data_IF_737472416693
#
_entry.id   IF_737472416693
#
_cell.length_a   1.000
_cell.length_b   1.000
_cell.length_c   1.000
_cell.angle_alpha   90.00
_cell.angle_beta   90.00
_cell.angle_gamma   90.00
#
_symmetry.space_group_name_H-M   'P 1'
#
loop_
_entity.id
_entity.type
_entity.pdbx_description
1 polymer ?
#
# COMPACT_ATOMS: atom_id res chain seq x y z
N UNK A 1 4.09 -15.05 -20.30
CA UNK A 1 3.87 -14.07 -19.73
C UNK A 1 5.05 -14.84 -18.38
N UNK A 2 6.55 -13.91 -18.37
CA UNK A 2 7.26 -13.89 -17.31
C UNK A 2 6.98 -13.11 -16.73
N UNK A 3 7.39 -12.99 -15.46
CA UNK A 3 7.24 -12.08 -13.93
C UNK A 3 8.72 -11.28 -13.96
N UNK A 4 8.79 -10.02 -14.20
CA UNK A 4 9.58 -8.85 -14.07
C UNK A 4 10.34 -9.19 -12.79
N UNK A 5 9.69 -9.27 -11.54
CA UNK A 5 10.17 -9.60 -10.12
C UNK A 5 11.05 -11.00 -10.00
N UNK A 6 10.38 -11.76 -10.45
CA UNK A 6 11.37 -13.36 -10.18
C UNK A 6 11.65 -14.33 -11.38
N UNK A 7 11.61 -13.57 -12.47
CA UNK A 7 11.97 -13.98 -13.94
C UNK A 7 11.29 -15.11 -14.21
N UNK A 8 10.51 -15.88 -13.72
CA UNK A 8 10.07 -17.08 -13.43
C UNK A 8 8.57 -16.88 -14.42
N UNK A 9 8.09 -18.01 -15.36
CA UNK A 9 6.62 -17.89 -16.42
C UNK A 9 5.91 -18.05 -15.48
N UNK A 10 4.27 -17.92 -16.43
CA UNK A 10 3.06 -17.59 -15.75
C UNK A 10 2.48 -16.58 -14.66
N UNK A 11 3.51 -15.25 -14.90
CA UNK A 11 2.66 -14.23 -14.14
C UNK A 11 1.81 -13.79 -15.14
N UNK A 12 0.56 -14.04 -14.58
CA UNK A 12 -0.78 -13.29 -15.11
C UNK A 12 -1.27 -11.84 -14.95
N UNK A 13 -0.55 -11.02 -13.65
CA UNK A 13 -1.11 -9.56 -13.91
C UNK A 13 -0.52 -8.65 -14.36
N UNK A 14 -1.34 -7.84 -15.25
CA UNK A 14 -0.03 -6.84 -16.37
C UNK A 14 -0.42 -5.70 -15.56
N UNK A 15 0.55 -4.90 -15.58
CA UNK A 15 0.54 -3.30 -15.18
C UNK A 15 -0.78 -2.56 -16.08
N UNK A 16 -1.49 -2.20 -15.44
CA UNK A 16 -2.82 -1.24 -16.18
C UNK A 16 -2.09 0.42 -17.35
N UNK A 17 -0.69 0.52 -16.71
CA UNK A 17 -0.47 1.71 -17.34
C UNK A 17 -0.10 1.44 -19.15
N UNK A 18 -0.78 2.61 -19.38
CA UNK A 18 -0.90 2.50 -20.92
C UNK A 18 0.78 2.37 -21.69
N UNK A 19 0.51 1.17 -22.58
CA UNK A 19 2.56 1.28 -23.02
C UNK A 19 3.32 0.28 -22.03
N UNK A 20 2.75 0.04 -20.81
CA UNK A 20 3.90 -1.08 -19.54
C UNK A 20 3.24 -2.17 -20.33
N UNK A 21 4.21 -3.07 -20.60
CA UNK A 21 4.24 -4.62 -20.62
C UNK A 21 4.89 -5.38 -19.26
N UNK A 22 5.00 -4.98 -18.39
CA UNK A 22 5.76 -5.17 -17.50
C UNK A 22 4.64 -6.17 -16.58
N UNK A 23 4.87 -7.81 -16.72
CA UNK A 23 3.52 -8.66 -16.16
C UNK A 23 4.26 -9.54 -14.52
N UNK A 24 4.10 -9.30 -13.80
CA UNK A 24 4.08 -10.42 -12.48
C UNK A 24 2.94 -10.95 -11.73
N UNK A 25 3.52 -11.68 -10.93
CA UNK A 25 2.65 -12.76 -10.07
C UNK A 25 1.98 -11.98 -9.26
N UNK A 26 0.83 -12.39 -8.47
CA UNK A 26 0.36 -11.78 -7.66
C UNK A 26 0.59 -12.01 -5.88
N UNK A 27 1.70 -12.88 -5.80
CA UNK A 27 2.93 -13.68 -4.30
C UNK A 27 4.02 -12.67 -4.89
N UNK A 28 4.48 -11.95 -6.23
CA UNK A 28 5.69 -10.95 -6.50
C UNK A 28 5.51 -9.57 -6.23
N UNK A 29 4.08 -9.00 -5.92
CA UNK A 29 3.91 -8.14 -6.15
C UNK A 29 4.21 -7.27 -5.01
N UNK A 30 4.59 -7.80 -3.62
CA UNK A 30 4.92 -6.83 -2.32
C UNK A 30 6.14 -6.78 -2.56
N UNK A 31 7.01 -7.62 -2.71
CA UNK A 31 8.75 -7.71 -3.08
C UNK A 31 9.05 -6.91 -4.23
N UNK A 32 8.55 -7.15 -5.02
CA UNK A 32 8.10 -6.52 -6.54
C UNK A 32 7.78 -4.49 -6.02
N UNK A 33 7.57 -4.33 -5.19
CA UNK A 33 6.71 -2.91 -4.80
C UNK A 33 5.80 -2.65 -5.75
N UNK A 34 5.07 -3.53 -6.16
CA UNK A 34 4.03 -3.55 -7.37
C UNK A 34 3.18 -2.97 -5.83
N UNK A 35 1.34 -2.71 -6.98
CA UNK A 35 0.28 -2.58 -6.17
C UNK A 35 -0.80 -3.12 -6.90
N UNK A 36 -1.69 -3.79 -6.34
CA UNK A 36 -2.34 -4.22 -6.78
C UNK A 36 -3.59 -3.87 -6.01
N UNK A 37 -5.03 -3.19 -6.80
CA UNK A 37 -5.75 -2.00 -6.24
C UNK A 37 -7.14 -3.44 -5.91
N UNK A 38 -8.12 -3.84 -4.90
CA UNK A 38 -9.15 -4.84 -5.04
C UNK A 38 -10.56 -4.49 -4.87
N UNK A 39 -10.55 -2.97 -5.68
CA UNK A 39 -12.01 -2.25 -5.59
C UNK A 39 -11.93 -1.37 -7.29
N UNK A 40 -13.19 -1.69 -7.38
CA UNK A 40 -13.56 -1.01 -8.96
C UNK A 40 -13.07 -2.48 -10.14
N UNK A 41 -12.38 -1.84 -10.87
CA UNK A 41 -11.88 -2.80 -12.14
C UNK A 41 -10.95 -3.46 -11.94
N UNK A 42 -10.36 -3.59 -10.10
CA UNK A 42 -9.34 -4.34 -9.42
C UNK A 42 -7.75 -3.98 -10.35
N UNK A 43 -7.26 -2.76 -10.41
CA UNK A 43 -6.39 -2.27 -11.51
C UNK A 43 -4.70 -2.59 -10.50
N UNK A 44 -3.89 -2.99 -11.40
CA UNK A 44 -2.71 -3.52 -10.84
C UNK A 44 -1.38 -2.34 -11.35
N UNK A 45 -0.37 -2.26 -11.04
CA UNK A 45 0.74 -1.64 -11.22
C UNK A 45 2.10 -2.00 -10.82
N UNK A 46 3.11 -1.86 -11.22
CA UNK A 46 4.64 -2.15 -11.17
C UNK A 46 5.04 -0.73 -10.50
N UNK A 47 6.13 -0.95 -10.20
CA UNK A 47 7.20 -0.01 -9.09
C UNK A 47 7.04 1.14 -9.99
N UNK A 48 6.97 0.89 -11.09
CA UNK A 48 7.18 2.72 -11.88
C UNK A 48 6.04 3.59 -12.14
N UNK A 49 4.81 2.80 -11.89
CA UNK A 49 3.62 3.05 -12.24
C UNK A 49 2.37 3.14 -11.20
N UNK A 50 3.40 2.85 -9.99
CA UNK A 50 2.44 2.51 -8.96
C UNK A 50 1.59 3.88 -8.20
N UNK A 51 0.70 3.81 -7.79
CA UNK A 51 0.27 5.14 -7.03
C UNK A 51 1.10 5.23 -6.15
N UNK A 52 1.72 6.72 -5.56
CA UNK A 52 2.16 7.02 -4.47
C UNK A 52 1.41 8.09 -4.10
N UNK A 53 1.36 8.32 -2.68
CA UNK A 53 0.78 9.68 -1.66
C UNK A 53 1.14 10.55 -1.75
N UNK A 54 0.36 11.62 -2.14
CA UNK A 54 0.19 13.19 -3.12
C UNK A 54 0.78 13.91 -1.87
N UNK A 55 0.13 13.26 -0.45
CA UNK A 55 0.90 13.82 0.51
C UNK A 55 2.26 14.26 0.75
N UNK A 56 2.82 15.52 0.75
CA UNK A 56 4.41 15.88 1.06
C UNK A 56 4.78 16.09 2.29
N UNK A 57 4.98 14.91 3.01
CA UNK A 57 5.22 14.70 4.14
C UNK A 57 6.17 13.33 4.41
N UNK A 58 7.58 13.58 5.68
CA UNK A 58 8.05 13.14 5.60
C UNK A 58 8.43 12.21 7.35
N UNK A 59 8.82 11.38 7.45
CA UNK A 59 8.90 10.99 9.02
C UNK A 59 9.80 11.70 9.21
N UNK A 60 9.55 12.58 10.67
CA UNK A 60 10.63 13.40 11.50
C UNK A 60 11.64 11.70 11.88
N UNK A 61 12.80 12.35 12.67
CA UNK A 61 13.73 11.56 13.27
C UNK A 61 12.90 10.86 14.56
N UNK A 62 12.94 9.71 14.69
CA UNK A 62 12.73 8.78 15.53
C UNK A 62 11.04 8.65 14.86
N UNK A 63 10.53 8.89 14.29
CA UNK A 63 9.14 8.32 14.01
C UNK A 63 8.55 6.93 13.91
N UNK A 64 8.09 6.64 14.83
CA UNK A 64 7.85 5.08 14.77
C UNK A 64 6.46 4.71 13.95
N UNK A 65 6.17 3.52 13.62
CA UNK A 65 4.47 3.04 13.24
C UNK A 65 3.57 2.98 14.42
N UNK A 66 2.88 3.08 14.05
CA UNK A 66 1.89 3.57 15.32
C UNK A 66 1.42 2.04 16.02
N UNK A 67 1.74 0.92 14.58
CA UNK A 67 0.85 -0.45 15.55
C UNK A 67 2.15 -1.26 15.42
N UNK A 68 3.70 -1.28 14.95
CA UNK A 68 4.24 -2.41 15.93
C UNK A 68 5.24 -1.82 16.96
N UNK A 69 5.11 0.21 16.78
CA UNK A 69 5.94 0.60 17.94
C UNK A 69 7.78 0.82 16.92
N UNK A 70 7.86 0.50 16.01
CA UNK A 70 9.20 0.44 15.21
C UNK A 70 9.47 1.10 14.74
N UNK A 71 10.97 1.78 13.98
CA UNK A 71 11.15 2.94 13.23
C UNK A 71 10.73 2.71 11.98
N UNK A 72 9.60 3.67 11.50
CA UNK A 72 9.58 3.19 10.15
C UNK A 72 10.13 4.08 8.69
N UNK A 73 11.69 4.75 8.93
CA UNK A 73 12.60 4.90 8.33
C UNK A 73 12.31 6.70 8.26
N UNK A 74 13.27 6.83 7.42
CA UNK A 74 13.61 8.39 7.34
C UNK A 74 12.96 9.15 6.30
N UNK A 75 12.51 8.16 5.50
CA UNK A 75 12.02 8.88 4.46
C UNK A 75 10.74 8.00 3.23
N UNK A 76 9.99 8.67 3.20
CA UNK A 76 8.89 8.47 1.99
C UNK A 76 9.07 7.02 1.20
N UNK A 77 8.19 5.65 1.20
CA UNK A 77 9.09 4.72 0.39
C UNK A 77 7.74 3.94 0.26
N UNK A 78 7.73 2.80 -0.79
CA UNK A 78 6.81 1.83 -0.61
C UNK A 78 6.28 0.91 0.54
N UNK A 79 7.18 1.02 1.20
CA UNK A 79 6.86 0.38 2.58
C UNK A 79 6.73 1.09 3.72
N UNK A 80 6.64 2.52 3.36
CA UNK A 80 6.11 3.55 4.81
C UNK A 80 4.69 4.41 3.72
N UNK A 81 3.75 4.66 5.12
CA UNK A 81 2.31 5.14 4.57
C UNK A 81 2.24 5.47 5.56
N UNK A 82 1.65 6.93 5.47
CA UNK A 82 1.51 7.88 6.33
C UNK A 82 -0.25 8.57 6.08
N UNK A 83 -1.03 8.65 7.06
CA UNK A 83 -2.70 9.46 7.58
C UNK A 83 -2.29 10.30 6.72
N UNK A 84 -3.56 10.37 5.04
CA UNK A 84 -3.17 11.34 4.58
C UNK A 84 -3.95 13.09 5.14
N UNK A 85 -4.90 12.53 5.91
CA UNK A 85 -5.49 13.41 7.08
C UNK A 85 -4.78 14.48 8.12
N UNK A 86 -4.08 13.65 8.78
CA UNK A 86 -3.08 14.09 10.11
C UNK A 86 -1.76 14.69 9.51
N UNK A 87 -1.26 13.70 8.55
CA UNK A 87 0.25 13.82 7.98
C UNK A 87 1.06 13.58 9.31
N UNK A 88 0.61 12.86 10.44
CA UNK A 88 1.27 12.23 11.51
C UNK A 88 1.21 10.98 11.82
N UNK A 89 0.30 10.60 11.56
CA UNK A 89 0.36 8.59 11.62
C UNK A 89 0.51 7.87 10.24
N UNK A 90 2.02 7.54 11.50
CA UNK A 90 3.13 6.61 10.09
C UNK A 90 2.88 4.90 10.49
N UNK A 91 3.04 4.50 9.16
CA UNK A 91 2.73 2.73 9.17
C UNK A 91 4.23 2.18 8.34
N UNK A 92 4.21 0.95 9.03
CA UNK A 92 5.12 0.19 7.52
C UNK A 92 3.63 -0.53 7.23
N UNK A 93 3.91 -0.61 5.72
CA UNK A 93 3.24 -0.78 4.73
C UNK A 93 2.76 -2.44 5.48
N UNK A 94 3.68 -3.36 5.52
CA UNK A 94 2.91 -5.21 6.27
C UNK A 94 2.02 -4.61 7.24
N UNK A 95 2.57 -3.39 8.29
CA UNK A 95 2.01 -3.53 9.56
C UNK A 95 0.05 -3.37 9.16
N UNK A 96 0.24 -1.86 8.28
CA UNK A 96 -1.13 -1.53 8.08
C UNK A 96 -2.17 -2.69 7.84
N UNK A 97 -1.32 -3.33 6.71
CA UNK A 97 -2.29 -4.69 5.68
C UNK A 97 -2.45 -5.62 6.72
N UNK A 98 -1.91 -6.02 7.42
CA UNK A 98 -2.10 -6.72 8.94
C UNK A 98 -3.36 -6.70 9.47
N UNK A 99 -3.35 -5.27 9.88
CA UNK A 99 -4.20 -4.72 10.74
C UNK A 99 -5.61 -4.62 10.07
N UNK A 100 -5.33 -4.06 8.83
CA UNK A 100 -6.47 -4.07 7.67
C UNK A 100 -7.49 -5.31 7.94
N UNK A 101 -6.54 -6.16 7.71
CA UNK A 101 -7.13 -7.89 7.77
C UNK A 101 -7.62 -8.17 8.79
N UNK A 102 -7.82 -7.70 10.25
CA UNK A 102 -7.55 -7.94 11.28
C UNK A 102 -8.80 -7.27 11.60
N UNK A 103 -9.20 -6.40 11.51
CA UNK A 103 -10.29 -5.32 12.08
C UNK A 103 -11.55 -5.36 11.25
N UNK A 104 -12.71 -5.44 11.41
CA UNK A 104 -14.09 -5.58 10.74
C UNK A 104 -13.64 -3.82 9.82
N UNK A 105 -14.70 -4.31 8.66
CA UNK A 105 -14.25 -2.74 7.74
C UNK A 105 -15.06 -1.55 8.34
N UNK A 106 -15.71 -1.65 9.23
CA UNK A 106 -16.56 -0.17 9.54
C UNK A 106 -15.84 0.19 10.48
N UNK A 107 -14.67 -0.51 11.16
CA UNK A 107 -13.72 -0.18 12.15
C UNK A 107 -12.36 0.26 11.65
N UNK A 108 -12.12 0.23 10.82
CA UNK A 108 -10.54 0.85 9.72
C UNK A 108 -10.87 2.35 9.81
N UNK A 109 -9.83 2.82 10.88
CA UNK A 109 -9.92 4.27 10.47
C UNK A 109 -8.37 4.65 11.19
N UNK A 110 -7.62 5.76 10.83
CA UNK A 110 -6.88 6.34 11.55
C UNK A 110 -6.59 6.35 12.86
N UNK A 111 -6.06 5.79 13.81
CA UNK A 111 -5.56 5.82 14.82
C UNK A 111 -5.19 6.96 15.88
N UNK A 112 -4.89 7.67 15.52
CA UNK A 112 -4.19 9.14 15.97
C UNK A 112 -5.80 10.73 15.48
N UNK A 113 -6.21 10.10 14.29
CA UNK A 113 -6.98 11.38 13.77
C UNK A 113 -8.61 10.65 13.80
N UNK A 114 -8.67 9.71 14.05
CA UNK A 114 -9.88 9.00 13.85
C UNK A 114 -10.67 9.03 12.04
N UNK A 115 -9.84 9.81 11.58
CA UNK A 115 -10.49 9.92 9.93
C UNK A 115 -10.68 8.74 9.30
N UNK A 116 -11.96 8.22 9.13
CA UNK A 116 -12.41 7.10 8.07
C UNK A 116 -11.69 7.04 6.75
N UNK A 117 -12.94 8.26 6.26
CA UNK A 117 -12.99 8.93 5.13
C UNK A 117 -11.52 8.34 4.12
N UNK A 118 -11.35 9.45 4.36
CA UNK A 118 -9.94 9.92 3.41
C UNK A 118 -8.93 8.38 3.48
N UNK A 119 -8.56 8.44 4.96
CA UNK A 119 -7.63 7.48 5.59
C UNK A 119 -7.87 6.19 4.97
N UNK A 120 -9.02 5.65 4.28
CA UNK A 120 -10.08 4.34 3.90
C UNK A 120 -9.62 4.31 2.55
N UNK A 121 -9.88 5.13 1.71
CA UNK A 121 -9.86 5.99 0.45
C UNK A 121 -7.91 5.90 0.18
N UNK A 122 -7.17 6.20 0.85
CA UNK A 122 -6.02 6.11 0.52
C UNK A 122 -5.34 5.18 0.49
N UNK A 123 -5.58 4.18 1.67
CA UNK A 123 -5.19 2.73 1.87
C UNK A 123 -5.29 1.65 0.69
N UNK A 124 -6.40 1.73 -0.07
CA UNK A 124 -7.17 1.26 -0.80
C UNK A 124 -6.32 1.47 -2.17
N UNK A 125 -6.43 3.00 -2.50
CA UNK A 125 -5.52 3.35 -3.46
C UNK A 125 -4.16 3.05 -3.76
N UNK A 126 -3.48 2.82 -2.45
CA UNK A 126 -2.65 2.27 -2.26
C UNK A 126 -2.41 0.59 -2.17
N UNK A 127 -3.14 0.01 -2.14
CA UNK A 127 -3.54 -1.35 -2.29
C UNK A 127 -3.59 -1.73 -0.92
N UNK A 128 -3.41 -1.88 -0.18
CA UNK A 128 -4.02 -2.27 1.00
C UNK A 128 -5.67 -2.81 0.72
N UNK A 129 -5.27 -4.19 1.44
CA UNK A 129 -6.57 -5.29 0.93
C UNK A 129 -7.69 -4.87 2.56
N UNK A 130 -8.83 -4.51 2.55
CA UNK A 130 -9.44 -4.26 3.27
C UNK A 130 -10.83 -5.61 3.26
N UNK A 131 -10.81 -6.21 4.02
CA UNK A 131 -12.54 -7.36 3.58
C UNK A 131 -13.45 -6.92 3.67
N UNK A 132 -14.72 -6.91 3.00
CA UNK A 132 -15.67 -7.11 3.85
C UNK A 132 -16.02 -8.44 4.63
N UNK A 133 -16.24 -8.32 5.70
CA UNK A 133 -16.39 -8.83 6.79
C UNK A 133 -17.87 -8.65 6.82
#
# INVERSE_FOLDING_TARGET
>A
QQCFVCGESGATIICRETGCERTFHLPCAMEGGCVTQYFGSHRSFCWEHRPEQAVEAAPEEDTVCLICVDPVGDKKSYTSIVCPTCKHAWFHRACIQAHAFHLENVSFCCPLCQDKYLFWKEMLTLGIRIPDR
#
